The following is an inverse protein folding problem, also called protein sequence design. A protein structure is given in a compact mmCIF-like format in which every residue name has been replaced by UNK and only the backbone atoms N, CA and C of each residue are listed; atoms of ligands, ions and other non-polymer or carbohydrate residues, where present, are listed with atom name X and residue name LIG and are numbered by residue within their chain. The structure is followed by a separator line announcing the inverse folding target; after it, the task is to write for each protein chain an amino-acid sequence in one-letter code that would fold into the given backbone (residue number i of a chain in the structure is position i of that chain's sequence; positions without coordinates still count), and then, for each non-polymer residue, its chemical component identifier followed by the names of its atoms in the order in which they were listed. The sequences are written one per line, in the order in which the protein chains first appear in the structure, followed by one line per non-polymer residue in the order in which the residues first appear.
data_IF_679457999378
#
_entry.id   IF_679457999378
#
_cell.length_a   1.000
_cell.length_b   1.000
_cell.length_c   1.000
_cell.angle_alpha   90.00
_cell.angle_beta   90.00
_cell.angle_gamma   90.00
#
_symmetry.space_group_name_H-M   'P 1'
#
loop_
_entity.id
_entity.type
_entity.pdbx_description
1 polymer ?
#
# COMPACT_ATOMS: atom_id res chain seq x y z
N UNK A 1 -12.88 -8.21 6.26
CA UNK A 1 -13.59 -8.14 7.53
C UNK A 1 -13.42 -8.61 8.31
N UNK A 2 -13.54 -9.96 8.70
CA UNK A 2 -13.00 -11.02 10.14
C UNK A 2 -11.34 -10.19 10.39
N UNK A 3 -10.78 -10.03 9.79
CA UNK A 3 -9.12 -9.98 10.19
C UNK A 3 -9.55 -8.38 10.94
N UNK A 4 -9.94 -7.43 11.34
CA UNK A 4 -10.18 -6.05 11.76
C UNK A 4 -10.74 -6.12 12.94
N UNK A 5 -11.97 -7.67 12.76
CA UNK A 5 -13.05 -7.96 14.48
C UNK A 5 -11.32 -8.59 15.30
N UNK A 6 -10.88 -9.52 14.75
CA UNK A 6 -10.16 -10.56 15.09
C UNK A 6 -8.24 -9.73 15.29
N UNK A 7 -8.23 -9.08 14.42
CA UNK A 7 -6.60 -8.40 14.53
C UNK A 7 -6.33 -7.63 16.11
N UNK A 8 -7.17 -6.58 16.73
CA UNK A 8 -6.68 -6.53 18.03
C UNK A 8 -6.92 -7.62 19.05
N UNK A 9 -7.93 -8.47 18.93
CA UNK A 9 -7.69 -9.53 19.40
C UNK A 9 -7.01 -10.89 19.48
N UNK A 10 -6.71 -11.07 18.30
CA UNK A 10 -5.27 -11.94 18.07
C UNK A 10 -3.70 -11.26 18.51
N UNK A 11 -3.56 -10.14 18.14
CA UNK A 11 -2.65 -9.35 18.22
C UNK A 11 -2.50 -9.26 20.13
N UNK A 12 -3.50 -9.05 20.95
CA UNK A 12 -3.12 -8.41 22.24
C UNK A 12 -3.33 -10.13 23.23
N UNK A 13 -3.56 -11.34 22.17
CA UNK A 13 -3.25 -12.56 22.53
C UNK A 13 -1.96 -12.98 22.32
N UNK A 14 -1.58 -12.54 21.51
CA UNK A 14 0.12 -13.46 21.39
C UNK A 14 1.17 -12.42 21.46
N UNK A 15 0.84 -11.27 22.83
CA UNK A 15 1.77 -10.75 23.43
C UNK A 15 1.65 -10.84 24.69
N UNK A 16 3.01 -10.77 25.50
CA UNK A 16 2.94 -11.48 27.06
C UNK A 16 2.34 -9.89 27.51
N UNK A 17 1.65 -10.16 28.78
CA UNK A 17 0.88 -9.34 29.87
C UNK A 17 1.77 -8.12 29.86
N UNK A 18 2.97 -8.74 30.52
CA UNK A 18 3.87 -7.83 30.82
C UNK A 18 5.04 -6.68 30.00
N UNK A 19 4.47 -6.39 28.37
CA UNK A 19 5.08 -5.78 27.90
C UNK A 19 4.79 -4.46 28.22
N UNK A 20 6.18 -3.47 27.85
CA UNK A 20 5.41 -1.76 28.10
C UNK A 20 4.63 -1.27 26.87
N UNK A 21 5.10 -2.28 25.28
CA UNK A 21 3.74 -2.42 24.10
C UNK A 21 2.36 -2.29 24.40
N UNK A 22 1.84 -3.39 25.49
CA UNK A 22 0.85 -3.54 25.54
C UNK A 22 -0.11 -2.18 25.34
N UNK A 23 0.17 -1.32 26.20
CA UNK A 23 -0.32 0.14 26.17
C UNK A 23 -0.47 0.99 25.36
N UNK A 24 1.01 1.02 24.22
CA UNK A 24 0.58 1.69 23.29
C UNK A 24 -0.25 0.90 21.96
N UNK A 25 -0.30 -0.53 22.26
CA UNK A 25 -1.33 -1.15 21.22
C UNK A 25 -2.40 -0.98 21.48
N UNK A 26 -3.18 -0.85 22.88
CA UNK A 26 -4.65 -0.84 23.08
C UNK A 26 -4.92 0.79 22.80
N UNK A 27 -3.96 1.84 22.63
CA UNK A 27 -4.61 3.18 21.87
C UNK A 27 -4.14 3.54 20.71
N UNK A 28 -3.63 2.29 20.12
CA UNK A 28 -3.75 2.23 18.50
C UNK A 28 -5.38 1.37 18.25
N UNK A 29 -5.76 0.47 18.88
CA UNK A 29 -6.85 0.01 19.14
C UNK A 29 -7.96 0.29 19.47
N UNK A 30 -7.88 1.41 19.88
CA UNK A 30 -9.47 2.26 20.86
C UNK A 30 -9.38 3.11 19.61
N UNK A 31 -8.64 3.88 18.90
CA UNK A 31 -8.97 3.87 17.38
C UNK A 31 -9.66 3.66 16.00
N UNK A 32 -10.32 2.34 16.36
CA UNK A 32 -10.07 1.37 15.15
C UNK A 32 -11.87 1.21 15.52
N UNK A 33 -12.72 1.60 14.21
CA UNK A 33 -13.96 1.66 14.66
C UNK A 33 -14.65 0.12 14.26
N UNK A 34 -15.06 -0.50 15.54
CA UNK A 34 -15.66 -1.45 15.64
C UNK A 34 -17.12 -2.13 14.80
N UNK A 35 -17.44 -0.86 14.34
CA UNK A 35 -19.16 -0.75 13.59
C UNK A 35 -18.62 -1.04 12.10
N UNK A 36 -19.40 -2.18 12.15
CA UNK A 36 -19.57 -2.65 10.39
C UNK A 36 -19.64 -1.68 9.27
N UNK A 37 -20.86 -0.60 9.62
CA UNK A 37 -21.40 -0.19 8.76
C UNK A 37 -20.17 1.11 8.50
N UNK A 38 -19.06 1.45 8.91
CA UNK A 38 -17.46 2.23 8.55
C UNK A 38 -16.59 1.08 8.06
N UNK A 39 -16.33 -0.23 8.73
CA UNK A 39 -15.48 -1.12 8.28
C UNK A 39 -15.89 -1.56 6.79
N UNK A 40 -17.34 -1.83 6.43
CA UNK A 40 -17.88 -2.10 5.03
C UNK A 40 -17.54 -1.70 3.43
N UNK A 41 -17.78 -0.09 4.02
CA UNK A 41 -17.18 0.80 2.74
C UNK A 41 -16.11 0.42 2.63
N UNK A 42 -15.47 1.26 3.83
CA UNK A 42 -13.96 1.37 3.53
C UNK A 42 -12.62 0.19 2.78
N UNK A 43 -13.42 -0.90 3.33
CA UNK A 43 -12.74 -2.06 3.29
C UNK A 43 -13.12 -2.23 1.40
N UNK A 44 -14.40 -2.46 0.78
CA UNK A 44 -14.88 -2.11 -0.59
C UNK A 44 -13.94 -0.88 -0.99
N UNK A 45 -13.60 0.40 -0.47
CA UNK A 45 -13.00 1.39 -1.38
C UNK A 45 -11.62 0.63 -1.68
N UNK A 46 -10.95 -0.01 -0.36
CA UNK A 46 -9.54 -0.72 -0.84
C UNK A 46 -9.39 -1.73 -1.92
N UNK A 47 -10.68 -2.14 -1.74
CA UNK A 47 -10.95 -3.91 -2.81
C UNK A 47 -10.77 -3.06 -4.02
N UNK A 48 -11.58 -2.08 -4.34
CA UNK A 48 -12.11 -1.34 -5.47
C UNK A 48 -10.24 -0.49 -6.07
N UNK A 49 -9.70 0.50 -5.12
CA UNK A 49 -8.40 0.63 -4.84
C UNK A 49 -7.54 -0.04 -5.71
N UNK A 50 -7.15 -1.23 -5.01
CA UNK A 50 -6.16 -2.75 -5.60
C UNK A 50 -6.85 -2.78 -6.48
N UNK A 51 -8.23 -3.26 -7.36
CA UNK A 51 -8.26 -4.03 -8.06
C UNK A 51 -8.08 -2.97 -9.54
N UNK A 52 -8.71 -1.56 -9.01
CA UNK A 52 -8.06 -0.42 -10.27
C UNK A 52 -6.50 -0.26 -10.34
N UNK A 53 -5.47 -0.48 -9.63
CA UNK A 53 -4.04 -0.56 -9.14
C UNK A 53 -3.62 -1.49 -10.39
N UNK A 54 -4.46 -2.91 -9.95
CA UNK A 54 -4.30 -3.89 -11.19
C UNK A 54 -4.29 -4.00 -12.89
N UNK A 55 -6.05 -3.24 -12.60
CA UNK A 55 -6.16 -3.16 -14.08
C UNK A 55 -5.22 -2.30 -14.69
N UNK A 56 -4.42 -1.17 -13.92
CA UNK A 56 -3.46 -0.39 -14.45
C UNK A 56 -2.19 -0.72 -14.84
N UNK A 57 -1.65 -1.95 -14.01
CA UNK A 57 -0.81 -2.99 -14.55
C UNK A 57 -1.34 -3.78 -15.36
N UNK A 58 -2.29 -4.32 -15.30
CA UNK A 58 -2.46 -4.87 -17.04
C UNK A 58 -2.49 -4.12 -18.23
N UNK A 59 -3.14 -2.71 -18.72
CA UNK A 59 -3.33 -1.71 -19.32
C UNK A 59 -1.54 -1.38 -19.64
N UNK A 60 -0.70 -1.23 -18.45
CA UNK A 60 0.81 -1.15 -18.62
C UNK A 60 1.63 -1.96 -19.66
N UNK A 61 0.99 -3.42 -19.16
CA UNK A 61 1.74 -5.16 -19.79
C UNK A 61 1.31 -4.72 -21.39
N UNK A 62 0.18 -4.34 -21.67
CA UNK A 62 -0.78 -4.53 -23.11
C UNK A 62 0.34 -3.44 -24.04
N UNK A 63 0.43 -2.37 -23.18
CA UNK A 63 1.15 -1.27 -23.67
C UNK A 63 2.69 -1.66 -24.22
N UNK A 64 3.41 -2.56 -23.33
CA UNK A 64 4.15 -3.35 -23.73
C UNK A 64 4.47 -4.68 -24.73
N UNK A 65 3.17 -5.13 -25.29
CA UNK A 65 2.61 -6.04 -25.91
C UNK A 65 2.72 -7.31 -25.37
N UNK A 66 2.68 -7.13 -23.94
CA UNK A 66 2.39 -8.54 -22.99
C UNK A 66 1.20 -8.84 -22.69
N UNK A 67 0.44 -10.09 -22.86
CA UNK A 67 -0.68 -10.47 -22.07
C UNK A 67 -0.51 -11.22 -21.13
N UNK A 68 -1.00 -10.66 -19.91
CA UNK A 68 -0.88 -11.23 -18.64
C UNK A 68 -2.28 -12.05 -18.13
N UNK A 69 -2.76 -13.59 -17.84
CA UNK A 69 -3.66 -13.71 -17.21
C UNK A 69 -3.85 -12.91 -16.29
N UNK A 70 -5.16 -12.96 -15.82
CA UNK A 70 -6.01 -11.27 -14.85
C UNK A 70 -5.74 -12.53 -13.06
N UNK A 71 -5.40 -13.54 -12.94
CA UNK A 71 -5.38 -14.46 -11.98
C UNK A 71 -4.08 -14.30 -11.11
N UNK A 72 -2.74 -13.72 -12.29
CA UNK A 72 -1.56 -13.78 -11.94
C UNK A 72 -1.16 -12.44 -11.74
N UNK A 73 -1.48 -11.67 -12.45
CA UNK A 73 -1.51 -9.81 -12.14
C UNK A 73 -2.03 -9.96 -10.23
N UNK A 74 -3.41 -10.58 -10.14
CA UNK A 74 -4.37 -10.67 -9.32
C UNK A 74 -2.79 -11.07 -7.83
N UNK A 75 -2.06 -12.27 -8.11
CA UNK A 75 -1.46 -12.46 -6.85
C UNK A 75 0.84 -11.64 -7.20
N UNK A 76 0.78 -11.44 -8.12
CA UNK A 76 1.88 -10.73 -8.26
C UNK A 76 1.95 -9.33 -8.04
N UNK A 77 1.10 -8.86 -8.51
CA UNK A 77 1.46 -7.05 -8.06
C UNK A 77 0.97 -7.11 -6.75
N UNK A 78 0.18 -7.21 -6.13
CA UNK A 78 0.38 -7.32 -4.35
C UNK A 78 1.42 -7.99 -3.61
N UNK A 79 2.18 -9.33 -4.14
CA UNK A 79 3.40 -9.54 -3.58
C UNK A 79 4.48 -8.28 -4.00
N UNK A 80 4.39 -7.56 -5.22
CA UNK A 80 5.39 -6.67 -5.45
C UNK A 80 5.64 -5.59 -4.47
N UNK A 81 3.91 -4.84 -4.66
CA UNK A 81 3.18 -3.84 -3.44
C UNK A 81 4.10 -4.20 -2.28
N UNK A 82 3.83 -5.54 -1.19
CA UNK A 82 4.52 -5.33 -0.16
C UNK A 82 6.20 -5.57 0.02
N UNK A 83 6.56 -5.89 -1.24
CA UNK A 83 7.63 -6.27 -0.94
C UNK A 83 8.54 -4.79 -1.59
N UNK A 84 7.72 -3.89 -1.70
CA UNK A 84 8.23 -2.62 -2.38
C UNK A 84 7.57 -1.49 -0.98
N UNK A 85 7.01 -1.74 0.11
CA UNK A 85 7.02 -0.82 0.87
C UNK A 85 7.56 -1.76 2.19
N UNK A 86 8.76 -2.32 2.31
CA UNK A 86 9.45 -2.24 2.65
C UNK A 86 10.46 -1.21 2.44
N UNK A 87 10.86 -0.23 3.99
CA UNK A 87 11.84 0.87 3.97
C UNK A 87 13.28 0.59 3.65
N UNK A 88 13.72 -0.05 2.89
CA UNK A 88 15.07 -1.00 2.22
C UNK A 88 15.48 -0.03 1.11
N UNK A 89 14.31 0.79 0.78
CA UNK A 89 14.90 2.08 -0.78
C UNK A 89 13.73 3.17 -0.71
N UNK A 90 14.10 4.04 -1.55
CA UNK A 90 12.95 5.12 -1.78
C UNK A 90 11.72 4.58 -2.94
N UNK A 91 10.68 4.84 -2.47
CA UNK A 91 9.46 4.78 -2.66
C UNK A 91 9.31 3.25 -3.45
N UNK A 92 10.37 2.45 -2.64
CA UNK A 92 10.77 0.63 -3.55
C UNK A 92 11.49 0.89 -4.84
N UNK A 93 11.86 2.04 -5.28
CA UNK A 93 12.58 2.07 -6.35
C UNK A 93 13.81 1.05 -6.03
N UNK A 94 13.89 0.15 -7.13
CA UNK A 94 15.25 -0.71 -6.99
C UNK A 94 14.87 -2.36 -6.54
N UNK A 95 14.12 -2.05 -5.71
CA UNK A 95 13.29 -3.33 -4.99
C UNK A 95 11.89 -3.62 -5.97
N UNK A 96 11.42 -2.77 -5.88
CA UNK A 96 10.02 -2.98 -7.27
C UNK A 96 10.62 -3.74 -8.66
N UNK A 97 11.58 -2.82 -9.19
CA UNK A 97 12.08 -3.20 -10.34
C UNK A 97 12.57 -4.39 -10.03
N UNK A 98 13.20 -4.82 -9.60
CA UNK A 98 13.84 -6.26 -9.32
C UNK A 98 12.48 -7.52 -9.32
N UNK A 99 11.96 -6.85 -8.16
CA UNK A 99 10.62 -8.03 -8.17
C UNK A 99 9.96 -7.90 -9.19
N UNK A 100 9.40 -6.78 -9.88
CA UNK A 100 9.36 -6.77 -11.52
C UNK A 100 9.95 -8.14 -12.23
N UNK A 101 11.44 -7.50 -12.20
CA UNK A 101 12.49 -9.07 -13.31
C UNK A 101 12.03 -10.30 -13.15
N UNK A 102 12.26 -10.25 -11.67
CA UNK A 102 12.35 -12.01 -10.96
C UNK A 102 11.07 -12.59 -11.13
N UNK A 103 10.06 -11.36 -10.76
CA UNK A 103 8.53 -12.07 -10.66
C UNK A 103 7.90 -12.44 -12.62
N UNK A 104 8.27 -11.46 -13.21
CA UNK A 104 7.41 -11.28 -14.35
C UNK A 104 8.34 -11.96 -15.96
N UNK A 105 9.52 -11.93 -15.65
CA UNK A 105 10.10 -11.97 -16.68
C UNK A 105 10.25 -14.06 -16.62
N UNK A 106 10.31 -15.13 -16.02
CA UNK A 106 10.20 -16.42 -16.28
C UNK A 106 9.02 -16.97 -16.95
N UNK A 107 8.57 -15.73 -16.99
CA UNK A 107 6.86 -16.36 -18.05
C UNK A 107 6.47 -15.34 -19.43
N UNK A 108 6.81 -14.06 -19.22
CA UNK A 108 6.38 -13.17 -20.42
C UNK A 108 6.88 -12.35 -21.12
N UNK A 109 8.06 -11.48 -19.79
CA UNK A 109 8.80 -9.78 -20.35
C UNK A 109 10.21 -10.59 -19.99
N UNK A 110 10.69 -9.56 -21.47
CA UNK A 110 11.96 -9.49 -21.12
C UNK A 110 12.36 -8.54 -19.91
N UNK A 111 13.88 -8.71 -18.98
CA UNK A 111 14.47 -8.08 -17.94
C UNK A 111 14.59 -6.81 -18.84
N UNK A 112 14.50 -6.48 -19.93
CA UNK A 112 14.37 -4.68 -20.21
C UNK A 112 12.93 -4.13 -20.18
N UNK A 113 12.27 -5.19 -20.69
CA UNK A 113 10.54 -5.02 -20.46
C UNK A 113 10.25 -4.68 -18.81
N UNK A 114 10.43 -5.62 -18.20
CA UNK A 114 10.25 -5.55 -16.52
C UNK A 114 10.35 -4.25 -16.37
N UNK A 115 12.01 -3.55 -16.39
CA UNK A 115 12.40 -2.64 -16.15
C UNK A 115 11.51 -1.60 -16.36
N UNK A 116 11.23 -1.55 -17.95
CA UNK A 116 10.57 -0.60 -18.71
C UNK A 116 8.95 -0.06 -17.79
N UNK A 117 8.28 -1.77 -17.40
CA UNK A 117 7.64 -1.68 -16.47
C UNK A 117 7.16 -0.57 -15.56
N UNK A 118 8.51 -0.98 -14.79
CA UNK A 118 8.84 -0.33 -12.93
C UNK A 118 9.04 1.49 -13.51
N UNK A 119 9.55 1.34 -14.61
CA UNK A 119 9.97 3.04 -15.08
C UNK A 119 8.35 3.80 -15.31
N UNK A 120 7.70 2.84 -15.87
CA UNK A 120 6.07 3.49 -16.42
C UNK A 120 5.42 3.59 -15.03
N UNK A 121 5.36 2.74 -14.26
CA UNK A 121 4.56 2.93 -12.82
C UNK A 121 5.35 3.94 -12.20
N UNK A 122 6.40 3.87 -12.13
CA UNK A 122 6.97 4.91 -11.30
C UNK A 122 6.92 6.45 -11.44
N UNK A 123 6.70 6.59 -12.59
CA UNK A 123 6.73 8.09 -13.49
C UNK A 123 4.93 8.24 -13.61
N UNK A 124 4.17 7.01 -13.71
CA UNK A 124 2.42 7.59 -13.29
C UNK A 124 2.45 8.06 -12.63
N UNK A 125 2.80 7.27 -11.19
CA UNK A 125 2.69 7.76 -9.82
C UNK A 125 3.50 8.73 -9.49
N UNK A 126 4.33 9.27 -9.96
CA UNK A 126 5.17 10.83 -9.98
C UNK A 126 4.40 12.22 -10.36
N UNK A 127 3.29 11.69 -11.69
CA UNK A 127 2.79 12.66 -12.26
C UNK A 127 1.60 13.00 -11.39
N UNK A 128 1.13 12.10 -11.31
CA UNK A 128 -0.25 11.82 -10.18
C UNK A 128 -0.33 12.56 -9.24
N UNK A 129 0.84 12.41 -8.09
CA UNK A 129 1.32 12.96 -6.70
C UNK A 129 1.61 14.34 -7.37
N UNK A 130 2.23 14.95 -8.41
CA UNK A 130 2.39 16.26 -8.48
C UNK A 130 1.25 17.16 -8.15
N UNK A 131 0.12 16.58 -9.33
CA UNK A 131 -1.19 16.91 -9.01
C UNK A 131 -1.39 17.70 -7.85
N UNK A 132 -1.03 16.67 -7.00
CA UNK A 132 -1.42 17.02 -5.78
C UNK A 132 -0.49 17.64 -4.70
N UNK A 133 0.49 17.93 -4.74
CA UNK A 133 1.72 19.19 -4.95
C UNK A 133 1.46 20.05 -4.98
N UNK A 134 0.71 19.97 -6.15
CA UNK A 134 0.93 21.38 -6.86
C UNK A 134 -0.31 22.39 -6.10
N UNK A 135 -1.90 21.43 -5.96
CA UNK A 135 -2.82 22.21 -5.64
C UNK A 135 -2.70 22.05 -3.73
N UNK A 136 -1.63 21.42 -3.48
CA UNK A 136 -1.22 21.85 -1.90
C UNK A 136 -0.81 23.06 -1.61
N UNK A 137 0.77 23.37 -3.05
CA UNK A 137 1.24 24.72 -2.70
C UNK A 137 0.29 25.86 -3.48
N UNK A 138 -0.74 25.63 -4.01
CA UNK A 138 -1.78 26.67 -5.03
C UNK A 138 -3.10 26.90 -3.51
N UNK A 139 -3.75 26.33 -2.56
CA UNK A 139 -4.07 26.23 -1.79
C UNK A 139 -3.52 26.18 -0.25
N UNK A 140 -2.43 26.68 0.08
CA UNK A 140 -1.52 27.33 1.27
C UNK A 140 -1.97 25.97 2.51
N UNK A 141 -2.61 24.90 2.09
CA UNK A 141 -3.24 24.09 2.91
C UNK A 141 -2.04 23.04 3.37
N UNK A 142 -0.47 23.76 3.80
CA UNK A 142 0.49 23.12 4.61
C UNK A 142 -0.12 23.51 6.09
N UNK A 143 -1.24 22.59 6.54
CA UNK A 143 -1.53 22.79 8.01
C UNK A 143 -0.70 21.24 8.70
N UNK A 144 0.47 21.58 9.24
CA UNK A 144 1.11 20.35 9.57
C UNK A 144 0.19 19.86 10.34
N UNK A 145 -0.35 18.39 10.64
CA UNK A 145 -0.79 18.07 11.20
C UNK A 145 -0.14 17.85 12.62
N UNK A 146 -1.31 18.46 13.72
CA UNK A 146 -0.69 18.95 15.04
C UNK A 146 -0.23 17.38 15.78
N UNK A 147 1.11 17.26 16.25
CA UNK A 147 1.55 16.54 16.99
C UNK A 147 0.53 16.33 18.11
N UNK A 148 0.58 14.82 18.30
CA UNK A 148 -0.55 14.57 20.00
C UNK A 148 0.04 15.45 20.97
N UNK A 149 -0.94 15.78 21.44
CA UNK A 149 -0.56 16.56 22.65
C UNK A 149 -0.98 15.48 23.84
N UNK A 150 1.09 15.19 24.18
CA UNK A 150 0.67 14.84 25.40
C UNK A 150 0.28 15.14 27.01
N UNK A 151 -0.77 14.63 26.64
CA UNK A 151 -2.10 14.79 28.32
C UNK A 151 -1.03 14.42 29.15
N UNK A 152 0.47 14.92 29.85
CA UNK A 152 0.70 15.22 30.58
C UNK A 152 0.40 16.14 31.65
N UNK A 153 -0.09 16.66 32.31
CA UNK A 153 -0.88 17.11 33.31
C UNK A 153 -1.39 16.79 33.99
N UNK A 154 -0.18 15.99 35.57
CA UNK A 154 -0.84 16.11 36.69
C UNK A 154 -0.30 14.85 37.45
#
# INVERSE_FOLDING_TARGET
MVAWFLGPAVLLRLLPAESPLRGKIQNITSVFSKHPRVLVPITLISICFHLLQISLHALMAYGLGADFPWSYLLVVIPMVNIVSTLPISWNGLGVRENAYVFLLTPGILSPEQALGFGAIWILSVTIASSIGGIVSVLTDRFEPVAAPQNSTSL
#
